data_IF_572012790221
#
_entry.id   IF_572012790221
#
_cell.length_a   1.000
_cell.length_b   1.000
_cell.length_c   1.000
_cell.angle_alpha   90.00
_cell.angle_beta   90.00
_cell.angle_gamma   90.00
#
_symmetry.space_group_name_H-M   'P 1'
#
loop_
_entity.id
_entity.type
_entity.pdbx_description
1 polymer ?
#
# COMPACT_ATOMS: atom_id res chain seq x y z
N UNK A 1 -2.99 -32.83 25.74
CA UNK A 1 -3.02 -31.56 25.07
C UNK A 1 -1.71 -30.94 24.53
N UNK A 2 -0.60 -31.54 23.24
CA UNK A 2 0.66 -30.89 22.93
C UNK A 2 -0.36 -29.97 21.97
N UNK A 3 -0.10 -28.75 22.01
CA UNK A 3 0.02 -28.01 20.68
C UNK A 3 1.35 -27.44 20.30
N UNK A 4 1.91 -28.28 19.14
CA UNK A 4 3.18 -28.08 18.31
C UNK A 4 2.83 -27.40 17.38
N UNK A 5 3.53 -26.43 16.85
CA UNK A 5 3.37 -25.18 15.82
C UNK A 5 3.91 -26.04 14.75
N UNK A 6 3.66 -26.46 13.93
CA UNK A 6 4.42 -26.98 12.71
C UNK A 6 5.15 -25.95 11.91
N UNK A 7 6.61 -26.53 12.00
CA UNK A 7 7.69 -25.38 11.59
C UNK A 7 7.50 -25.85 10.18
N UNK A 8 7.29 -24.12 9.05
CA UNK A 8 7.85 -23.70 8.05
C UNK A 8 8.66 -22.52 8.44
N UNK A 9 9.87 -22.65 8.01
CA UNK A 9 11.03 -22.11 8.57
C UNK A 9 11.34 -20.47 8.58
N UNK A 10 10.55 -19.94 8.05
CA UNK A 10 10.10 -18.47 7.73
C UNK A 10 9.05 -17.45 8.67
N UNK A 11 8.02 -18.22 9.36
CA UNK A 11 7.25 -17.90 10.36
C UNK A 11 7.07 -18.60 11.43
N UNK A 12 7.59 -18.23 12.62
CA UNK A 12 7.20 -18.61 13.80
C UNK A 12 6.19 -17.34 14.99
N UNK A 13 4.84 -18.26 14.59
CA UNK A 13 4.00 -16.93 15.79
C UNK A 13 3.99 -16.80 16.51
N UNK A 14 5.33 -16.97 17.55
CA UNK A 14 4.87 -16.60 19.34
C UNK A 14 6.04 -15.32 19.22
N UNK A 15 6.74 -15.02 18.09
CA UNK A 15 7.68 -13.47 17.71
C UNK A 15 7.59 -12.86 16.56
N UNK A 16 6.69 -12.28 16.08
CA UNK A 16 7.17 -12.06 14.31
C UNK A 16 8.02 -10.32 14.52
N UNK A 17 8.35 -9.97 15.54
CA UNK A 17 9.32 -9.34 15.49
C UNK A 17 10.67 -8.89 16.40
N UNK A 18 11.09 -10.38 16.75
CA UNK A 18 11.87 -10.89 17.93
C UNK A 18 13.53 -10.12 17.38
N UNK A 19 13.55 -9.69 16.59
CA UNK A 19 15.05 -9.30 16.22
C UNK A 19 15.02 -7.38 16.10
N UNK A 20 15.90 -6.86 17.07
CA UNK A 20 16.51 -5.64 16.81
C UNK A 20 16.49 -4.81 15.44
N UNK A 21 16.80 -6.32 14.77
CA UNK A 21 17.35 -5.64 13.17
C UNK A 21 16.32 -5.32 12.57
N UNK A 22 15.47 -5.96 12.65
CA UNK A 22 14.18 -5.85 11.58
C UNK A 22 13.29 -4.33 12.09
N UNK A 23 13.75 -3.99 13.60
CA UNK A 23 12.66 -2.77 13.88
C UNK A 23 13.96 -1.45 12.90
N UNK A 24 15.48 -1.66 13.13
CA UNK A 24 16.33 -0.90 13.24
C UNK A 24 15.97 -0.81 11.12
N UNK A 25 15.57 -2.11 10.62
CA UNK A 25 15.39 -1.73 8.95
C UNK A 25 14.03 -1.11 8.50
N UNK A 26 13.05 -1.15 9.58
CA UNK A 26 11.55 -0.76 9.23
C UNK A 26 11.85 0.53 9.29
N UNK A 27 12.65 1.41 10.27
CA UNK A 27 13.04 3.17 10.29
C UNK A 27 13.72 3.33 9.11
N UNK A 28 14.80 2.70 9.07
CA UNK A 28 15.89 3.09 7.99
C UNK A 28 14.84 3.26 6.66
N UNK A 29 14.21 2.34 5.93
CA UNK A 29 13.15 2.00 5.14
C UNK A 29 12.19 3.62 5.35
N UNK A 30 11.61 3.46 6.09
CA UNK A 30 10.81 4.77 6.57
C UNK A 30 11.80 5.60 5.77
N UNK A 31 12.37 6.15 6.64
CA UNK A 31 13.39 7.78 6.43
C UNK A 31 13.89 8.15 4.84
N UNK A 32 14.30 6.73 4.27
CA UNK A 32 14.50 6.37 3.09
C UNK A 32 13.44 7.05 2.21
N UNK A 33 12.41 6.02 2.14
CA UNK A 33 10.76 6.42 1.42
C UNK A 33 10.53 8.01 1.61
N UNK A 34 10.08 8.25 3.00
CA UNK A 34 10.19 9.44 3.77
C UNK A 34 10.90 10.22 2.67
N UNK A 35 11.95 10.72 2.61
CA UNK A 35 13.19 11.87 2.40
C UNK A 35 13.81 11.43 0.70
N UNK A 36 13.55 10.36 0.34
CA UNK A 36 13.79 9.84 -1.24
C UNK A 36 12.36 10.63 -2.55
N UNK A 37 11.02 10.67 -1.43
CA UNK A 37 10.35 10.88 -2.21
C UNK A 37 9.94 12.22 -2.00
N UNK A 38 10.01 13.31 -0.74
CA UNK A 38 9.96 14.28 -0.99
C UNK A 38 10.91 15.19 -1.70
N UNK A 39 12.06 14.60 -1.59
CA UNK A 39 13.59 15.05 -2.71
C UNK A 39 13.19 15.14 -4.22
N UNK A 40 12.70 14.16 -4.37
CA UNK A 40 12.14 13.77 -5.76
C UNK A 40 10.47 14.90 -6.34
N UNK A 41 10.04 15.13 -5.21
CA UNK A 41 8.84 16.37 -5.76
C UNK A 41 9.19 17.69 -5.01
N UNK A 42 10.46 17.43 -4.54
CA UNK A 42 11.38 19.42 -4.72
C UNK A 42 11.84 19.26 -5.86
N UNK A 43 12.91 18.45 -6.19
CA UNK A 43 13.61 18.99 -7.11
C UNK A 43 12.42 19.03 -8.34
N UNK A 44 11.75 18.20 -8.63
CA UNK A 44 10.64 18.43 -9.86
C UNK A 44 10.06 19.70 -9.79
N UNK A 45 9.58 20.26 -8.40
CA UNK A 45 9.14 21.30 -8.26
C UNK A 45 10.19 22.77 -8.65
N UNK A 46 11.53 22.23 -8.33
CA UNK A 46 12.67 23.30 -8.59
C UNK A 46 12.56 23.86 -10.20
N UNK A 47 13.05 22.56 -10.64
CA UNK A 47 13.16 22.38 -12.22
C UNK A 47 12.62 22.76 -13.29
N UNK A 48 11.27 22.82 -12.72
CA UNK A 48 9.71 23.19 -13.56
C UNK A 48 9.58 24.22 -14.32
N UNK A 49 10.38 23.50 -16.06
CA UNK A 49 10.27 24.09 -17.09
C UNK A 49 9.75 23.01 -18.13
N UNK A 50 9.43 21.82 -17.78
CA UNK A 50 9.21 20.78 -18.56
C UNK A 50 8.10 20.04 -18.25
N UNK A 51 7.40 19.19 -19.36
CA UNK A 51 6.16 18.48 -19.55
C UNK A 51 5.49 18.25 -18.44
N UNK A 52 4.15 19.48 -18.18
CA UNK A 52 3.04 19.60 -16.61
C UNK A 52 2.67 18.23 -16.60
N UNK A 53 2.27 17.19 -17.23
CA UNK A 53 1.49 16.04 -17.27
C UNK A 53 2.54 14.78 -16.51
N UNK A 54 3.53 14.26 -16.82
CA UNK A 54 4.42 13.79 -16.68
C UNK A 54 4.87 14.09 -14.91
N UNK A 55 5.20 15.42 -15.10
CA UNK A 55 5.66 16.19 -13.48
C UNK A 55 4.46 15.80 -12.63
N UNK A 56 2.93 15.64 -12.66
CA UNK A 56 1.89 15.79 -12.13
C UNK A 56 1.60 14.64 -11.18
N UNK A 57 1.87 13.63 -12.41
CA UNK A 57 1.89 12.16 -12.65
C UNK A 57 3.03 11.12 -11.36
N UNK A 58 4.11 12.01 -11.48
CA UNK A 58 5.15 11.54 -10.91
C UNK A 58 5.56 12.15 -9.48
N UNK A 59 4.93 13.48 -8.79
CA UNK A 59 4.26 13.76 -7.80
C UNK A 59 3.46 12.88 -7.24
N UNK A 60 2.05 12.81 -7.28
CA UNK A 60 1.08 12.37 -7.64
C UNK A 60 1.43 10.43 -6.89
N UNK A 61 2.38 9.98 -7.28
CA UNK A 61 2.74 8.37 -7.32
C UNK A 61 3.78 8.79 -6.06
N UNK A 62 4.81 10.36 -5.76
CA UNK A 62 5.83 10.00 -4.94
C UNK A 62 4.81 10.69 -3.38
N UNK A 63 3.25 11.22 -3.79
CA UNK A 63 2.30 11.61 -2.33
C UNK A 63 2.17 10.05 -2.11
N UNK A 64 1.85 8.81 -3.06
CA UNK A 64 0.94 7.71 -2.39
C UNK A 64 2.41 7.06 -1.70
N UNK A 65 3.70 7.16 -2.49
CA UNK A 65 4.89 6.44 -2.19
C UNK A 65 5.12 6.49 -0.34
N UNK A 66 5.14 8.26 0.22
CA UNK A 66 4.93 8.72 1.26
C UNK A 66 4.00 8.33 2.25
N UNK A 67 2.79 8.24 1.88
CA UNK A 67 1.78 7.72 2.33
C UNK A 67 2.43 6.31 3.05
N UNK A 68 2.83 4.96 2.34
CA UNK A 68 3.69 4.10 2.83
C UNK A 68 4.76 4.39 3.93
N UNK A 69 5.53 5.16 3.71
CA UNK A 69 6.44 5.58 4.59
C UNK A 69 6.30 6.41 6.08
N UNK A 70 4.75 6.93 5.94
CA UNK A 70 3.96 7.32 6.73
C UNK A 70 3.34 5.88 7.72
N UNK A 71 3.12 5.32 6.97
CA UNK A 71 2.37 3.88 7.71
C UNK A 71 3.85 3.07 8.08
N UNK A 72 4.53 2.73 7.84
CA UNK A 72 5.97 2.48 8.20
C UNK A 72 6.36 3.06 9.73
N UNK A 73 6.52 3.96 10.00
CA UNK A 73 6.79 5.55 10.48
C UNK A 73 5.98 5.02 12.06
N UNK A 74 4.57 4.93 11.57
CA UNK A 74 4.03 4.71 12.88
C UNK A 74 4.01 3.44 13.48
N UNK A 75 3.96 1.81 12.34
CA UNK A 75 4.43 0.74 12.84
C UNK A 75 5.43 0.63 13.66
N UNK A 76 6.25 1.54 13.02
CA UNK A 76 7.95 1.62 13.74
C UNK A 76 7.54 2.43 15.63
N UNK A 77 6.94 3.76 15.58
CA UNK A 77 7.25 4.06 16.78
C UNK A 77 5.84 3.27 17.51
N UNK A 78 4.82 2.49 17.22
CA UNK A 78 4.40 1.38 17.97
C UNK A 78 5.33 0.50 18.84
N UNK A 79 6.12 0.14 17.52
CA UNK A 79 7.35 -0.99 17.99
C UNK A 79 7.77 -0.99 19.12
N UNK A 80 8.30 0.42 19.05
CA UNK A 80 9.22 1.14 20.28
C UNK A 80 8.51 1.17 21.46
N UNK A 81 7.03 1.60 21.71
CA UNK A 81 6.48 1.81 22.50
C UNK A 81 5.56 1.01 23.20
N UNK A 82 5.54 -0.34 22.63
CA UNK A 82 5.17 -1.21 23.32
C UNK A 82 6.26 -2.69 23.13
N UNK A 83 7.54 -2.02 23.54
CA UNK A 83 9.16 -2.68 23.47
C UNK A 83 8.57 -3.14 25.05
N UNK A 84 8.69 -4.57 25.12
CA UNK A 84 8.57 -5.50 26.54
C UNK A 84 7.49 -5.76 27.13
N UNK A 85 6.54 -5.63 26.88
CA UNK A 85 4.51 -6.09 26.84
C UNK A 85 4.13 -6.37 25.45
N UNK A 86 4.63 -7.00 24.78
CA UNK A 86 3.80 -7.22 23.14
C UNK A 86 2.88 -7.76 23.47
N UNK A 87 3.01 -8.75 23.99
CA UNK A 87 1.74 -10.41 24.30
C UNK A 87 0.43 -9.96 24.64
N UNK A 88 0.37 -8.49 25.72
CA UNK A 88 -0.62 -7.94 26.11
C UNK A 88 -1.49 -7.05 25.75
N UNK A 89 -0.30 -6.02 24.96
CA UNK A 89 -1.31 -4.67 23.97
C UNK A 89 -0.91 -5.06 22.42
N UNK A 90 -0.18 -6.25 22.12
CA UNK A 90 -0.61 -6.49 20.46
C UNK A 90 -1.62 -6.84 20.56
N UNK A 91 -2.71 -7.30 21.16
CA UNK A 91 -4.40 -7.93 21.21
C UNK A 91 -5.24 -6.80 20.81
N UNK A 92 -4.97 -5.76 21.87
CA UNK A 92 -5.51 -4.88 21.57
C UNK A 92 -5.35 -3.88 21.00
N UNK A 93 -4.07 -3.57 20.46
CA UNK A 93 -3.53 -2.88 19.08
C UNK A 93 -4.35 -3.48 18.08
N UNK A 94 -4.20 -4.28 17.63
CA UNK A 94 -4.68 -5.18 16.43
C UNK A 94 -6.60 -4.76 16.67
N UNK A 95 -7.12 -5.10 17.46
CA UNK A 95 -8.60 -4.65 17.51
C UNK A 95 -8.67 -2.78 17.61
N UNK A 96 -7.45 -2.47 17.74
CA UNK A 96 -7.74 -0.91 17.53
C UNK A 96 -8.27 0.03 16.34
N UNK A 97 -8.80 0.46 16.35
CA UNK A 97 -9.14 1.87 15.14
C UNK A 97 -8.01 2.24 14.64
N UNK A 98 -7.23 2.71 15.26
CA UNK A 98 -5.83 2.99 15.00
C UNK A 98 -5.43 1.98 14.02
N UNK A 99 -5.62 0.34 14.28
CA UNK A 99 -4.58 -0.24 13.66
C UNK A 99 -5.18 -0.25 12.07
N UNK A 100 -6.91 -0.29 12.06
CA UNK A 100 -7.18 -0.14 10.64
C UNK A 100 -7.17 1.02 10.26
N UNK A 101 -7.00 2.19 10.70
CA UNK A 101 -7.05 3.50 9.80
C UNK A 101 -5.62 2.93 8.61
N UNK A 102 -3.84 2.59 10.01
CA UNK A 102 -2.93 2.98 9.53
C UNK A 102 -3.00 1.53 8.56
N UNK A 103 -3.47 0.64 8.73
CA UNK A 103 -3.49 -0.29 7.33
C UNK A 103 -4.25 -0.02 6.19
N UNK A 104 -5.56 0.52 6.43
CA UNK A 104 -6.19 1.13 5.18
C UNK A 104 -5.34 1.97 4.57
N UNK A 105 -4.47 2.83 5.51
CA UNK A 105 -3.59 4.06 4.55
C UNK A 105 -2.46 3.05 3.66
N UNK A 106 -1.84 2.25 4.16
CA UNK A 106 -0.79 1.55 4.10
C UNK A 106 -1.30 0.45 2.61
N UNK A 107 -3.03 0.08 2.28
CA UNK A 107 -3.60 -0.06 1.37
C UNK A 107 -3.79 0.78 -0.08
N UNK A 108 -4.18 1.81 0.81
CA UNK A 108 -4.22 3.06 -0.13
C UNK A 108 -3.30 3.46 -0.89
N UNK A 109 -2.05 3.36 -0.04
CA UNK A 109 -0.47 3.65 -0.78
C UNK A 109 -0.24 2.74 -1.93
N UNK A 110 -0.29 1.52 -1.63
CA UNK A 110 0.22 0.34 -2.96
C UNK A 110 -0.98 0.00 -3.99
N UNK A 111 -2.10 0.25 -3.69
CA UNK A 111 -3.38 0.49 -4.77
C UNK A 111 -2.53 1.48 -5.77
N UNK A 112 -3.42 2.96 -5.13
CA UNK A 112 -2.94 3.92 -5.85
C UNK A 112 -1.67 3.80 -6.45
N UNK A 113 -0.61 3.71 -5.77
CA UNK A 113 1.06 3.57 -6.31
C UNK A 113 1.01 2.71 -7.92
N UNK A 114 0.15 1.32 -7.60
CA UNK A 114 0.52 0.54 -8.71
C UNK A 114 -0.38 0.57 -9.77
N UNK A 115 -1.80 1.45 -9.25
CA UNK A 115 -2.53 1.96 -10.74
C UNK A 115 -1.73 3.07 -11.26
N UNK A 116 -1.14 4.27 -10.54
CA UNK A 116 -0.43 5.11 -11.28
C UNK A 116 0.73 4.64 -12.10
N UNK A 117 1.45 3.81 -11.52
CA UNK A 117 2.55 3.11 -12.49
C UNK A 117 2.28 2.45 -13.63
N UNK A 118 0.73 2.00 -13.66
CA UNK A 118 -0.15 1.21 -14.78
C UNK A 118 -0.24 2.23 -15.78
N UNK A 119 -1.02 3.23 -15.13
CA UNK A 119 -1.03 4.60 -15.65
C UNK A 119 0.01 5.29 -16.66
N UNK A 120 1.43 5.16 -15.80
CA UNK A 120 2.26 5.71 -16.41
C UNK A 120 2.68 5.16 -17.68
N UNK A 121 2.75 3.78 -17.56
CA UNK A 121 3.43 3.05 -18.52
C UNK A 121 2.82 3.05 -20.05
N UNK A 122 1.35 2.38 -19.67
CA UNK A 122 0.67 3.07 -20.71
C UNK A 122 0.56 4.25 -21.56
N UNK A 123 0.64 5.27 -21.11
CA UNK A 123 0.64 6.49 -21.52
C UNK A 123 2.56 6.88 -22.27
N UNK A 124 3.39 6.23 -21.75
CA UNK A 124 4.60 6.06 -22.73
C UNK A 124 4.42 4.79 -23.63
N UNK A 125 3.74 3.76 -23.94
CA UNK A 125 3.26 2.53 -24.45
C UNK A 125 2.57 3.51 -25.72
N UNK A 126 1.75 4.05 -25.50
CA UNK A 126 0.83 4.70 -26.27
C UNK A 126 1.56 6.18 -27.34
N UNK A 127 2.13 6.82 -26.53
CA UNK A 127 3.17 7.25 -27.58
C UNK A 127 4.62 7.23 -28.23
N UNK A 128 4.50 5.98 -27.67
CA UNK A 128 5.62 5.17 -28.46
C UNK A 128 4.75 4.35 -29.63
N UNK A 129 3.87 3.86 -29.64
CA UNK A 129 3.47 2.78 -30.70
C UNK A 129 2.51 3.81 -31.46
N UNK A 130 2.04 5.23 -31.14
CA UNK A 130 0.98 5.97 -32.30
C UNK A 130 1.40 7.50 -32.06
N UNK A 131 2.81 7.29 -32.57
CA UNK A 131 3.23 8.95 -32.92
C UNK A 131 2.54 9.74 -33.59
N UNK A 132 1.83 9.66 -34.68
CA UNK A 132 0.63 10.37 -35.18
C UNK A 132 -0.69 10.96 -34.70
N UNK A 133 -1.20 9.89 -33.65
CA UNK A 133 -2.28 10.17 -33.02
C UNK A 133 -2.18 11.38 -31.75
N UNK A 134 -3.15 11.99 -32.01
CA UNK A 134 -3.22 13.42 -31.61
C UNK A 134 -3.71 12.80 -29.92
N UNK A 135 -3.59 12.00 -29.29
CA UNK A 135 -3.90 10.96 -28.18
C UNK A 135 -2.46 12.07 -27.15
N UNK A 136 -2.53 13.31 -27.53
CA UNK A 136 -1.94 14.00 -26.21
C UNK A 136 -3.11 14.22 -25.46
N UNK A 137 -2.57 13.22 -24.37
CA UNK A 137 -3.65 13.32 -23.15
C UNK A 137 -3.43 14.82 -21.98
N UNK A 138 -4.98 15.50 -22.60
CA UNK A 138 -4.43 16.91 -22.15
C UNK A 138 -4.80 17.36 -20.36
N UNK A 139 -4.36 18.51 -20.15
CA UNK A 139 -4.15 18.71 -18.65
C UNK A 139 -5.01 18.23 -17.46
N UNK A 140 -6.53 18.57 -18.19
CA UNK A 140 -7.52 17.88 -17.71
C UNK A 140 -7.78 16.43 -17.77
N UNK A 141 -7.15 15.73 -18.78
CA UNK A 141 -7.63 14.60 -18.76
C UNK A 141 -6.84 13.78 -17.82
N UNK A 142 -5.19 13.85 -18.11
CA UNK A 142 -4.53 13.27 -16.96
C UNK A 142 -4.96 13.88 -15.25
N UNK A 143 -5.55 14.79 -15.10
CA UNK A 143 -5.68 14.98 -13.67
C UNK A 143 -7.15 14.84 -13.83
N UNK A 144 -8.18 14.40 -14.42
CA UNK A 144 -8.94 13.61 -13.93
C UNK A 144 -8.96 12.01 -13.66
N UNK A 145 -8.31 11.34 -14.57
CA UNK A 145 -7.17 9.86 -14.31
C UNK A 145 -6.60 9.68 -13.17
N UNK A 146 -5.94 10.99 -12.76
CA UNK A 146 -5.22 10.86 -11.33
C UNK A 146 -6.48 11.13 -10.12
N UNK A 147 -7.37 11.93 -10.46
CA UNK A 147 -8.39 12.13 -9.50
C UNK A 147 -9.50 10.16 -9.20
N UNK A 148 -9.49 9.97 -10.46
CA UNK A 148 -10.20 8.99 -10.44
C UNK A 148 -9.23 7.75 -9.92
N UNK A 149 -8.43 7.38 -10.09
CA UNK A 149 -7.25 6.57 -9.79
C UNK A 149 -7.08 6.68 -7.90
N UNK A 150 -7.26 8.03 -7.30
CA UNK A 150 -7.15 7.97 -5.94
C UNK A 150 -8.62 7.48 -5.45
N UNK A 151 -9.14 8.10 -6.19
CA UNK A 151 -11.13 7.61 -5.85
C UNK A 151 -11.15 6.50 -6.05
N UNK A 152 -10.77 5.50 -6.80
CA UNK A 152 -10.91 4.31 -6.80
C UNK A 152 -9.86 3.34 -5.84
N UNK A 153 -8.59 4.14 -5.08
CA UNK A 153 -7.89 3.23 -4.37
C UNK A 153 -8.90 4.02 -2.97
N UNK A 154 -9.45 4.91 -2.85
CA UNK A 154 -9.84 4.87 -1.56
C UNK A 154 -11.40 4.11 -1.44
N UNK A 155 -12.24 3.87 -2.29
CA UNK A 155 -13.13 3.29 -2.62
C UNK A 155 -12.95 1.96 -2.11
N UNK A 156 -12.05 1.19 -2.56
CA UNK A 156 -11.06 0.08 -2.28
C UNK A 156 -10.34 -0.11 -0.95
N UNK A 157 -9.93 1.17 -0.26
CA UNK A 157 -9.40 1.04 1.16
C UNK A 157 -10.41 1.09 2.03
N UNK A 158 -11.77 2.05 1.55
CA UNK A 158 -13.01 1.98 2.86
C UNK A 158 -14.13 0.49 2.75
N UNK A 159 -14.37 -0.48 1.75
CA UNK A 159 -15.08 -1.72 1.25
C UNK A 159 -14.91 -2.21 2.92
N UNK A 160 -13.58 -2.93 3.05
CA UNK A 160 -13.27 -3.49 4.09
C UNK A 160 -14.23 -2.78 5.71
N UNK A 161 -14.43 -1.51 5.45
CA UNK A 161 -14.78 -1.09 6.43
C UNK A 161 -16.31 -0.78 6.56
N UNK A 162 -17.01 -0.75 5.36
CA UNK A 162 -18.64 -0.89 5.24
C UNK A 162 -19.59 -1.81 5.68
N UNK A 163 -18.27 -3.05 5.92
CA UNK A 163 -19.21 -4.21 6.27
C UNK A 163 -18.22 -5.09 7.10
N UNK A 164 -18.21 -4.71 8.31
CA UNK A 164 -17.53 -4.92 9.93
C UNK A 164 -18.36 -6.82 10.34
N UNK A 165 -19.37 -6.63 9.46
CA UNK A 165 -20.41 -8.10 9.69
C UNK A 165 -19.73 -9.10 8.64
N UNK A 166 -19.59 -8.98 7.60
CA UNK A 166 -18.94 -10.32 6.74
C UNK A 166 -17.43 -10.06 6.41
N UNK A 167 -16.51 -9.05 6.71
CA UNK A 167 -15.13 -8.68 6.60
C UNK A 167 -14.27 -9.06 8.08
N UNK A 168 -14.95 -8.74 9.32
CA UNK A 168 -14.80 -9.02 10.42
C UNK A 168 -13.57 -7.60 10.87
N UNK A 169 -12.56 -8.10 11.81
CA UNK A 169 -11.08 -7.49 12.03
C UNK A 169 -9.85 -7.52 10.50
N UNK A 170 -10.55 -6.86 9.37
CA UNK A 170 -10.18 -7.75 8.14
C UNK A 170 -8.18 -6.81 8.30
N UNK A 171 -8.16 -5.74 8.80
CA UNK A 171 -6.73 -5.28 8.90
C UNK A 171 -6.46 -4.94 9.80
N UNK A 172 -6.82 -5.70 11.52
CA UNK A 172 -6.48 -5.77 12.61
C UNK A 172 -6.03 -7.44 12.70
N UNK A 173 -5.57 -8.20 11.71
CA UNK A 173 -5.55 -9.98 11.60
C UNK A 173 -3.66 -10.06 12.60
N UNK A 174 -3.22 -9.33 11.89
CA UNK A 174 -1.78 -8.89 12.32
C UNK A 174 -1.13 -7.63 12.94
N UNK A 175 -0.65 -7.72 13.64
CA UNK A 175 0.55 -6.47 14.50
C UNK A 175 0.98 -5.61 13.60
N UNK A 176 0.96 -5.73 12.07
CA UNK A 176 1.47 -4.89 11.45
C UNK A 176 0.18 -4.46 11.00
N UNK A 177 -0.65 -4.46 10.70
CA UNK A 177 -2.66 -3.81 10.16
C UNK A 177 -2.07 -4.34 8.91
N UNK A 178 -1.59 -5.19 8.24
CA UNK A 178 -1.56 -5.08 7.22
C UNK A 178 -2.16 -6.24 6.10
N UNK A 179 -2.79 -6.81 5.50
CA UNK A 179 -3.48 -7.92 5.09
C UNK A 179 -2.31 -8.84 4.10
N UNK A 180 -1.08 -8.73 4.56
CA UNK A 180 -0.38 -9.36 3.40
C UNK A 180 -0.45 -10.63 3.14
N UNK A 181 -1.41 -11.63 4.19
CA UNK A 181 -1.69 -12.73 3.65
C UNK A 181 -2.88 -13.47 3.67
N UNK A 182 -3.20 -13.85 2.73
CA UNK A 182 -4.37 -14.79 3.06
C UNK A 182 -4.56 -16.26 3.34
N UNK A 183 -4.62 -15.98 5.03
CA UNK A 183 -4.17 -17.42 6.19
C UNK A 183 -6.43 -17.86 5.64
N UNK A 184 -6.00 -19.49 5.89
CA UNK A 184 -6.69 -20.16 5.23
C UNK A 184 -8.10 -19.55 6.59
N UNK A 185 -8.16 -19.31 6.96
CA UNK A 185 -9.58 -18.96 8.09
C UNK A 185 -10.39 -17.67 7.25
N UNK A 186 -10.24 -16.91 5.96
CA UNK A 186 -11.07 -15.86 5.48
C UNK A 186 -12.70 -16.33 5.56
N UNK A 187 -13.53 -15.54 5.93
CA UNK A 187 -14.86 -15.33 5.49
C UNK A 187 -14.95 -15.52 3.93
N UNK A 188 -15.97 -15.76 3.24
CA UNK A 188 -15.59 -15.97 1.74
C UNK A 188 -15.63 -14.41 1.29
N UNK A 189 -16.22 -13.42 1.37
CA UNK A 189 -16.51 -12.12 1.14
C UNK A 189 -14.90 -11.63 0.91
N UNK A 190 -13.75 -11.78 2.38
CA UNK A 190 -12.45 -11.26 2.11
C UNK A 190 -12.06 -12.53 1.01
N UNK A 191 -12.04 -13.17 1.15
CA UNK A 191 -11.03 -13.93 -0.16
C UNK A 191 -11.33 -13.64 -1.07
N UNK A 192 -12.90 -13.45 -1.99
CA UNK A 192 -13.19 -12.97 -3.36
C UNK A 192 -12.84 -11.25 -3.28
N UNK A 193 -12.65 -10.70 -2.56
CA UNK A 193 -11.97 -9.26 -2.32
C UNK A 193 -10.48 -9.15 -2.78
N UNK A 194 -9.95 -10.02 -1.38
CA UNK A 194 -8.05 -10.11 -2.11
C UNK A 194 -7.83 -10.17 -3.41
N UNK A 195 -8.49 -11.58 -3.66
CA UNK A 195 -8.66 -12.09 -4.81
C UNK A 195 -8.88 -11.18 -6.51
N UNK A 196 -9.98 -10.59 -6.12
CA UNK A 196 -10.05 -9.64 -7.34
C UNK A 196 -9.11 -8.23 -7.50
N UNK A 197 -8.73 -8.16 -6.22
CA UNK A 197 -7.80 -7.13 -5.75
C UNK A 197 -6.55 -7.69 -6.65
N UNK A 198 -6.02 -8.65 -5.95
CA UNK A 198 -4.72 -9.70 -6.75
C UNK A 198 -4.84 -9.71 -8.23
N UNK A 199 -5.92 -10.17 -9.12
CA UNK A 199 -6.63 -10.82 -9.94
C UNK A 199 -6.39 -9.48 -11.02
N UNK A 200 -7.28 -8.72 -10.50
CA UNK A 200 -7.56 -7.19 -11.12
C UNK A 200 -6.34 -6.49 -11.61
N UNK A 201 -5.16 -6.66 -10.60
CA UNK A 201 -3.83 -6.04 -10.82
C UNK A 201 -3.30 -6.52 -11.87
N UNK A 202 -3.09 -8.61 -11.60
CA UNK A 202 -2.53 -9.19 -12.26
C UNK A 202 -2.74 -9.14 -13.60
N UNK A 203 -4.18 -9.29 -13.91
CA UNK A 203 -4.51 -9.01 -15.82
C UNK A 203 -4.28 -6.89 -15.85
N UNK A 204 -3.50 -6.57 -15.36
CA UNK A 204 -2.51 -5.71 -16.11
C UNK A 204 -1.32 -6.01 -16.53
N UNK A 205 -0.66 -7.61 -16.51
CA UNK A 205 1.00 -7.56 -16.73
C UNK A 205 0.23 -8.91 -17.64
N UNK A 206 -1.32 -9.51 -17.98
CA UNK A 206 -1.48 -10.60 -18.50
C UNK A 206 -1.54 -10.47 -20.27
N UNK A 207 -1.92 -8.69 -20.51
CA UNK A 207 -2.20 -8.76 -22.05
C UNK A 207 -1.06 -8.24 -22.54
N UNK A 208 0.55 -8.66 -22.22
CA UNK A 208 1.24 -8.44 -23.23
C UNK A 208 2.26 -9.93 -22.74
N UNK A 209 1.76 -10.95 -23.51
CA UNK A 209 2.73 -12.23 -23.74
C UNK A 209 1.92 -12.95 -25.36
#
# INVERSE_FOLDING_TARGET
MNCKPNTDGISSFENLLANIILRVFVWVVAFIICFGNIFVICLRSCIASENQHHTMAIKSLCCADCLMGVYLLFIGAFDIKYCGEYNRHAQIWMESLSCQLIGSLAMLSTEVSVMMLTYMTLEKYLCIVFPFQHYRAGRKQTLCSLTLIWLLGFIIAVIPFWDKQTFGNFYGRNGVCFPLHSDQTEKPGARCYSTAIFLGESRGHIHIC
#
